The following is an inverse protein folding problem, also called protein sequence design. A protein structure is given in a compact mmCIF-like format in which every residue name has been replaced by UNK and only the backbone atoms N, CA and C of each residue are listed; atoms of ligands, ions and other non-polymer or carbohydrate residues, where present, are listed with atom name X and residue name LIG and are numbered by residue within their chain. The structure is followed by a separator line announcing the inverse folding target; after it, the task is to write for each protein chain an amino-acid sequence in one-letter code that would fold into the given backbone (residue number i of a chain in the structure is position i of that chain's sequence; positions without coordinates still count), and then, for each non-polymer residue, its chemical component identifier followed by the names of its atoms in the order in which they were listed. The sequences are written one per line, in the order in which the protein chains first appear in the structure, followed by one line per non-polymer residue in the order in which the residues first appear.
data_IF_343957490509
#
_entry.id   IF_343957490509
#
_cell.length_a   1.000
_cell.length_b   1.000
_cell.length_c   1.000
_cell.angle_alpha   90.00
_cell.angle_beta   90.00
_cell.angle_gamma   90.00
#
_symmetry.space_group_name_H-M   'P 1'
#
loop_
_entity.id
_entity.type
_entity.pdbx_description
1 polymer ?
#
# COMPACT_ATOMS: atom_id res chain seq x y z
N UNK A 1 -10.33 -15.70 -11.03
CA UNK A 1 -10.78 -14.34 -11.93
C UNK A 1 -10.66 -13.21 -11.08
N UNK A 2 -9.56 -12.46 -10.58
CA UNK A 2 -9.20 -11.90 -9.44
C UNK A 2 -7.81 -10.86 -10.23
N UNK A 3 -7.43 -11.16 -10.94
CA UNK A 3 -5.75 -10.74 -10.98
C UNK A 3 -6.07 -8.89 -11.49
N UNK A 4 -7.27 -8.40 -12.22
CA UNK A 4 -7.33 -7.32 -13.12
C UNK A 4 -7.51 -6.02 -12.38
N UNK A 5 -8.11 -6.76 -10.97
CA UNK A 5 -8.62 -5.44 -9.80
C UNK A 5 -7.52 -5.39 -8.86
N UNK A 6 -5.86 -5.71 -8.98
CA UNK A 6 -5.25 -5.89 -7.86
C UNK A 6 -4.01 -4.67 -8.73
N UNK A 7 -4.11 -4.99 -10.04
CA UNK A 7 -3.12 -3.92 -11.00
C UNK A 7 -3.38 -2.74 -11.20
N UNK A 8 -5.08 -2.35 -10.92
CA UNK A 8 -6.24 -1.12 -11.13
C UNK A 8 -5.33 -0.44 -9.57
N UNK A 9 -5.18 -1.36 -8.79
CA UNK A 9 -5.50 -0.07 -7.39
C UNK A 9 -3.74 -0.08 -6.94
N UNK A 10 -3.26 -0.94 -7.68
CA UNK A 10 -1.38 -0.51 -7.63
C UNK A 10 -0.86 0.33 -8.57
N UNK A 11 -1.58 0.31 -9.50
CA UNK A 11 -1.75 1.69 -10.70
C UNK A 11 -2.45 2.91 -9.81
N UNK A 12 -2.91 2.52 -8.93
CA UNK A 12 -3.80 3.68 -8.60
C UNK A 12 -2.51 4.47 -6.99
N UNK A 13 -2.39 4.04 -6.42
CA UNK A 13 -0.92 3.80 -5.50
C UNK A 13 -0.02 4.76 -5.94
N UNK A 14 0.42 4.11 -7.19
CA UNK A 14 1.81 4.93 -8.03
C UNK A 14 1.64 6.12 -8.86
N UNK A 15 -0.01 6.93 -9.38
CA UNK A 15 -0.76 7.86 -9.47
C UNK A 15 -0.97 9.02 -8.71
N UNK A 16 -1.25 8.06 -7.39
CA UNK A 16 -1.59 8.87 -6.03
C UNK A 16 -0.16 9.93 -5.81
N UNK A 17 0.93 8.93 -6.10
CA UNK A 17 2.26 9.20 -5.19
C UNK A 17 2.78 10.58 -6.00
N UNK A 18 1.86 10.37 -7.57
CA UNK A 18 2.67 11.76 -8.50
C UNK A 18 1.76 12.78 -8.48
N UNK A 19 0.60 13.12 -7.37
CA UNK A 19 0.02 14.11 -7.42
C UNK A 19 1.22 14.94 -6.49
N UNK A 20 1.45 16.14 -6.99
CA UNK A 20 2.47 16.85 -6.93
C UNK A 20 1.82 18.10 -5.96
N UNK A 21 2.83 19.13 -5.95
CA UNK A 21 2.27 20.40 -4.68
C UNK A 21 1.05 21.03 -4.90
N UNK A 22 -0.04 21.90 -4.09
CA UNK A 22 -0.94 22.47 -4.42
C UNK A 22 -0.71 23.60 -6.00
N UNK A 23 -2.02 23.10 -6.88
CA UNK A 23 -1.88 23.28 -7.74
C UNK A 23 -3.15 23.37 -8.83
N UNK A 24 -2.52 23.35 -10.46
CA UNK A 24 -3.47 22.85 -11.44
C UNK A 24 -3.43 20.98 -11.45
N UNK A 25 -2.62 20.62 -11.01
CA UNK A 25 -2.64 19.00 -10.91
C UNK A 25 -2.68 18.43 -9.74
N UNK A 26 -4.19 19.12 -9.04
CA UNK A 26 -4.42 18.25 -7.65
C UNK A 26 -6.04 17.43 -8.29
N UNK A 27 -6.01 16.70 -7.92
CA UNK A 27 -7.23 16.14 -8.26
C UNK A 27 -8.21 16.46 -7.32
N UNK A 28 -9.86 16.61 -8.15
CA UNK A 28 -10.84 17.21 -7.06
C UNK A 28 -11.77 16.46 -5.81
N UNK A 29 -12.20 16.96 -5.15
CA UNK A 29 -12.01 16.36 -3.36
C UNK A 29 -12.47 14.93 -3.70
N UNK A 30 -13.67 14.99 -4.89
CA UNK A 30 -14.22 13.15 -4.91
C UNK A 30 -13.19 12.42 -5.70
N UNK A 31 -12.62 12.66 -6.12
CA UNK A 31 -11.33 11.69 -7.03
C UNK A 31 -10.24 10.94 -5.78
N UNK A 32 -9.55 12.40 -4.57
CA UNK A 32 -9.12 12.48 -3.87
C UNK A 32 -9.60 11.53 -2.91
N UNK A 33 -11.26 11.58 -2.52
CA UNK A 33 -11.50 10.67 -1.42
C UNK A 33 -11.69 9.11 -1.96
N UNK A 34 -12.21 8.99 -2.94
CA UNK A 34 -12.43 7.75 -3.83
C UNK A 34 -11.47 7.04 -3.95
N UNK A 35 -10.18 7.90 -4.40
CA UNK A 35 -8.60 7.31 -3.84
C UNK A 35 -8.32 6.46 -2.45
N UNK A 36 -8.44 7.63 -1.17
CA UNK A 36 -8.54 7.27 -0.23
C UNK A 36 -9.38 5.52 -0.32
N UNK A 37 -10.24 5.59 -0.39
CA UNK A 37 -11.41 4.64 -0.42
C UNK A 37 -10.68 3.03 -0.86
N UNK A 38 -10.48 3.45 -1.89
CA UNK A 38 -10.20 2.71 -2.77
C UNK A 38 -8.58 1.93 -2.32
N UNK A 39 -7.98 2.81 -1.56
CA UNK A 39 -6.14 2.69 -0.60
C UNK A 39 -6.82 1.83 0.27
N UNK A 40 -7.19 2.18 0.98
CA UNK A 40 -8.05 1.94 2.26
C UNK A 40 -8.55 0.09 2.22
N UNK A 41 -9.51 0.23 1.25
CA UNK A 41 -9.66 -1.38 0.98
C UNK A 41 -8.60 -2.74 0.86
N UNK A 42 -7.99 -2.27 -0.48
CA UNK A 42 -6.86 -2.73 -1.09
C UNK A 42 -5.85 -2.85 0.28
N UNK A 43 -5.32 -1.95 0.75
CA UNK A 43 -4.53 -1.65 2.12
C UNK A 43 -5.09 -2.83 2.93
N UNK A 44 -5.89 -3.20 3.65
CA UNK A 44 -7.10 -3.98 4.14
C UNK A 44 -6.55 -5.63 3.77
N UNK A 45 -6.72 -5.65 2.27
CA UNK A 45 -6.66 -7.00 2.03
C UNK A 45 -4.97 -7.14 2.17
N UNK A 46 -3.94 -6.45 1.67
CA UNK A 46 -2.63 -6.83 1.61
C UNK A 46 -2.32 -7.02 2.96
N UNK A 47 -2.81 -6.03 3.59
CA UNK A 47 -2.39 -6.70 5.16
C UNK A 47 -3.27 -8.08 5.85
N UNK A 48 -4.17 -8.43 5.25
CA UNK A 48 -4.76 -9.82 5.53
C UNK A 48 -3.62 -11.30 4.74
N UNK A 49 -3.34 -10.79 3.55
CA UNK A 49 -2.33 -11.52 2.70
C UNK A 49 -1.17 -11.92 3.45
N UNK A 50 -0.41 -10.23 3.44
CA UNK A 50 1.13 -10.22 4.95
C UNK A 50 0.85 -11.14 5.66
N UNK A 51 -0.19 -10.81 6.27
CA UNK A 51 -0.05 -11.72 7.67
C UNK A 51 -0.40 -13.08 7.49
N UNK A 52 -1.04 -13.40 6.42
CA UNK A 52 -1.38 -15.02 5.99
C UNK A 52 0.21 -15.52 5.72
N UNK A 53 1.25 -14.69 5.13
CA UNK A 53 2.53 -15.33 4.41
C UNK A 53 3.32 -15.25 6.04
N UNK A 54 3.28 -14.44 6.94
CA UNK A 54 3.87 -14.68 8.10
C UNK A 54 3.30 -14.96 9.04
N UNK A 55 3.00 -16.41 9.19
CA UNK A 55 2.45 -17.14 10.12
C UNK A 55 3.33 -17.85 11.35
N UNK A 56 4.73 -17.75 11.13
CA UNK A 56 6.02 -17.60 11.95
C UNK A 56 7.27 -16.65 11.89
N UNK A 57 7.94 -16.33 12.95
CA UNK A 57 8.77 -15.27 12.73
C UNK A 57 8.10 -13.99 13.03
N UNK A 58 9.11 -12.85 12.71
CA UNK A 58 8.94 -11.54 12.65
C UNK A 58 8.31 -11.29 11.82
N UNK A 59 7.12 -10.74 12.21
CA UNK A 59 6.47 -10.11 10.87
C UNK A 59 7.07 -8.63 10.69
N UNK A 60 7.19 -7.97 9.40
CA UNK A 60 7.52 -6.97 8.95
C UNK A 60 6.76 -5.68 9.26
N UNK A 61 7.66 -4.96 10.18
CA UNK A 61 7.37 -3.66 10.73
C UNK A 61 6.18 -2.86 10.09
N UNK A 62 5.61 -2.58 8.63
CA UNK A 62 4.82 -2.27 7.92
C UNK A 62 3.09 -3.02 8.23
N UNK A 63 3.58 -3.77 9.07
CA UNK A 63 2.18 -4.93 9.75
C UNK A 63 1.47 -4.10 10.43
N UNK A 64 1.98 -3.49 11.25
CA UNK A 64 1.75 -2.71 12.55
C UNK A 64 1.91 -1.56 12.43
N UNK A 65 2.31 -0.32 11.21
CA UNK A 65 1.71 0.57 10.59
C UNK A 65 0.38 0.32 9.99
N UNK A 66 0.34 -0.36 8.98
CA UNK A 66 -0.92 -0.88 8.77
C UNK A 66 -2.31 -1.21 9.68
N UNK A 67 -2.44 -1.91 10.78
CA UNK A 67 -2.99 -2.03 11.58
C UNK A 67 -3.23 -0.85 12.45
N UNK A 68 -1.88 -0.05 12.54
CA UNK A 68 -2.67 1.59 13.22
C UNK A 68 -3.41 2.48 12.13
N UNK A 69 -2.97 2.31 10.82
CA UNK A 69 -3.87 3.48 10.17
C UNK A 69 -4.60 2.73 8.92
N UNK A 70 -4.74 1.57 8.57
CA UNK A 70 -6.05 1.27 7.83
C UNK A 70 -7.44 1.29 8.50
N UNK A 71 -8.40 1.48 7.67
CA UNK A 71 -10.33 1.63 7.92
C UNK A 71 -10.03 2.53 8.94
N UNK A 72 -9.23 3.20 9.14
CA UNK A 72 -9.58 5.17 10.12
C UNK A 72 -10.26 5.34 8.88
N UNK A 73 -11.40 6.25 9.70
CA UNK A 73 -12.27 7.04 8.54
C UNK A 73 -11.53 8.48 8.54
N UNK A 74 -12.16 9.04 6.77
CA UNK A 74 -11.62 10.21 6.65
C UNK A 74 -11.89 11.24 7.68
N UNK A 75 -13.42 11.02 8.15
CA UNK A 75 -14.48 12.17 9.46
C UNK A 75 -12.87 11.48 10.14
N UNK A 76 -12.66 13.05 10.89
CA UNK A 76 -11.65 13.47 11.99
C UNK A 76 -12.40 12.90 13.43
N UNK A 77 -11.97 12.10 14.29
CA UNK A 77 -12.39 12.25 15.66
C UNK A 77 -13.03 13.20 16.58
N UNK A 78 -12.43 14.11 15.69
CA UNK A 78 -12.39 15.98 16.41
C UNK A 78 -12.87 16.64 15.28
N UNK A 79 -14.30 17.58 15.64
CA UNK A 79 -14.37 18.20 14.35
C UNK A 79 -13.70 19.40 13.84
N UNK A 80 -12.64 19.71 14.75
CA UNK A 80 -11.98 21.43 14.75
C UNK A 80 -11.19 21.38 13.39
N UNK A 81 -11.04 20.29 12.48
CA UNK A 81 -10.35 20.82 11.31
C UNK A 81 -11.01 20.81 9.94
N UNK A 82 -10.68 21.83 9.13
CA UNK A 82 -12.08 21.98 7.61
C UNK A 82 -10.71 20.91 7.27
N UNK A 83 -11.56 20.14 6.43
CA UNK A 83 -10.84 19.04 5.44
C UNK A 83 -10.68 19.69 4.16
N UNK A 84 -9.35 20.37 3.58
CA UNK A 84 -8.71 20.66 2.28
C UNK A 84 -8.35 19.50 1.70
N UNK A 85 -8.78 19.67 -0.01
CA UNK A 85 -8.00 18.68 -0.61
C UNK A 85 -6.53 18.21 -0.28
N UNK A 86 -6.16 19.53 -0.06
CA UNK A 86 -4.20 19.09 0.67
C UNK A 86 -4.81 17.89 1.61
N UNK A 87 -5.20 18.29 2.56
CA UNK A 87 -5.24 17.21 3.56
C UNK A 87 -5.72 15.80 3.40
N UNK A 88 -6.74 15.55 2.21
CA UNK A 88 -7.26 14.49 1.48
C UNK A 88 -6.32 13.41 0.64
N UNK A 89 -5.18 14.83 0.10
CA UNK A 89 -4.51 13.84 -0.73
C UNK A 89 -3.02 13.94 -0.52
N UNK A 90 -2.90 14.30 1.31
CA UNK A 90 -1.92 13.65 1.91
C UNK A 90 -2.27 12.41 2.59
N UNK A 91 -3.65 12.29 2.55
CA UNK A 91 -3.91 10.49 3.43
C UNK A 91 -3.80 9.72 2.48
N UNK A 92 -4.29 10.52 1.26
CA UNK A 92 -4.30 8.86 0.19
C UNK A 92 -2.86 8.94 -0.50
N UNK A 93 -1.38 9.99 -0.35
CA UNK A 93 -0.30 9.64 -0.23
C UNK A 93 0.01 8.71 0.81
N UNK A 94 -0.31 9.06 2.17
CA UNK A 94 -0.04 8.23 2.88
C UNK A 94 -0.23 6.27 2.59
N UNK A 95 -1.69 6.28 2.09
CA UNK A 95 -1.94 5.07 2.45
C UNK A 95 -1.44 4.49 1.20
N UNK A 96 -1.10 4.91 0.22
CA UNK A 96 -0.44 4.84 -1.19
C UNK A 96 0.93 3.99 -0.76
N UNK A 97 1.93 4.89 -0.15
CA UNK A 97 3.12 4.47 0.21
C UNK A 97 3.02 3.10 1.50
N UNK A 98 1.68 2.95 1.92
CA UNK A 98 1.34 1.90 3.01
C UNK A 98 0.94 0.83 2.09
N UNK A 99 0.26 0.96 1.14
CA UNK A 99 0.01 0.18 0.29
C UNK A 99 1.76 -0.41 -0.35
N UNK A 100 2.31 0.41 -0.95
CA UNK A 100 3.70 -0.29 -1.83
C UNK A 100 4.47 -1.24 -0.48
N UNK A 101 4.68 -0.58 0.42
CA UNK A 101 5.19 -1.43 1.64
C UNK A 101 5.17 -2.80 1.82
N UNK A 102 3.59 -2.59 2.08
CA UNK A 102 3.07 -3.77 1.96
C UNK A 102 3.06 -5.21 1.03
N UNK A 103 2.90 -4.41 -0.29
CA UNK A 103 3.46 -5.64 -1.23
C UNK A 103 4.59 -6.09 -1.33
N UNK A 104 5.71 -5.02 -1.22
CA UNK A 104 6.80 -5.08 -1.24
C UNK A 104 7.34 -6.59 -0.29
N UNK A 105 6.46 -6.42 1.11
CA UNK A 105 6.67 -7.42 1.98
C UNK A 105 6.16 -8.49 2.00
N UNK A 106 4.81 -9.04 0.66
CA UNK A 106 4.68 -9.88 0.20
C UNK A 106 5.67 -10.46 -0.52
N UNK A 107 6.35 -9.47 -1.91
CA UNK A 107 6.71 -10.24 -2.51
C UNK A 107 8.09 -10.78 -1.92
N UNK A 108 8.82 -9.87 -1.06
CA UNK A 108 9.83 -10.54 0.08
C UNK A 108 9.52 -12.06 0.85
N UNK A 109 8.23 -12.34 1.16
CA UNK A 109 7.60 -13.14 1.78
C UNK A 109 7.13 -14.90 0.74
N UNK A 110 7.35 -14.16 -0.65
CA UNK A 110 7.25 -15.69 -1.48
C UNK A 110 8.55 -16.37 -1.49
N UNK A 111 8.80 -17.17 -1.35
CA UNK A 111 10.35 -17.93 -1.71
C UNK A 111 10.54 -18.16 -3.07
N UNK A 112 10.91 -17.07 -4.35
CA UNK A 112 11.15 -17.19 -5.23
C UNK A 112 12.18 -17.71 -4.93
N UNK A 113 12.67 -19.05 -5.62
CA UNK A 113 13.67 -19.98 -6.15
C UNK A 113 14.38 -19.13 -6.61
N UNK A 114 15.44 -19.12 -5.80
CA UNK A 114 17.21 -19.11 -5.63
C UNK A 114 18.01 -20.39 -6.51
N UNK A 115 16.74 -20.31 -8.12
CA UNK A 115 17.62 -21.80 -8.64
C UNK A 115 18.88 -21.05 -9.17
N UNK A 116 20.27 -21.07 -8.65
CA UNK A 116 21.07 -20.42 -9.18
C UNK A 116 21.92 -22.01 -8.37
N UNK A 117 22.16 -22.77 -9.67
CA UNK A 117 22.87 -24.63 -9.58
C UNK A 117 23.77 -23.90 -8.77
N UNK A 118 24.31 -25.23 -8.15
CA UNK A 118 25.70 -25.23 -7.60
C UNK A 118 26.48 -25.78 -8.57
N UNK A 119 27.31 -24.43 -9.01
CA UNK A 119 28.26 -24.38 -10.57
C UNK A 119 29.69 -26.13 -9.07
N UNK A 120 29.45 -27.54 -10.18
CA UNK A 120 30.25 -28.28 -9.47
C UNK A 120 31.63 -27.50 -10.06
N UNK A 121 32.24 -27.28 -8.93
CA UNK A 121 33.49 -27.38 -9.35
C UNK A 121 34.48 -28.35 -9.54
N UNK A 122 34.28 -29.17 -10.64
CA UNK A 122 35.40 -30.72 -10.48
C UNK A 122 36.89 -29.90 -10.27
N UNK A 123 37.71 -30.50 -8.97
CA UNK A 123 38.67 -30.96 -8.98
C UNK A 123 38.95 -31.04 -10.53
N UNK A 124 40.27 -30.70 -10.76
CA UNK A 124 41.15 -31.67 -11.35
C UNK A 124 42.41 -30.51 -11.96
#
# INVERSE_FOLDING_TARGET
MTDIGHADEAALAIEVLEWEAPGSAWPKMCEARAAVDKLNSFGEQLRTDVRAAFTSGRQPPVLGEADRRLGLPLEPLLPMLPRTVASVVHRAQNLARLVQGLQRALDASSPVQNTATPRHRKGF
#
